data_IF_918299655230
#
_entry.id   IF_918299655230
#
_cell.length_a   1.000
_cell.length_b   1.000
_cell.length_c   1.000
_cell.angle_alpha   90.00
_cell.angle_beta   90.00
_cell.angle_gamma   90.00
#
_symmetry.space_group_name_H-M   'P 1'
#
loop_
_entity.id
_entity.type
_entity.pdbx_description
1 polymer ?
#
# COMPACT_ATOMS: atom_id res chain seq x y z
N UNK A 1 16.11 -11.18 -7.76
CA UNK A 1 14.96 -9.74 -7.80
C UNK A 1 14.96 -8.84 -9.21
N UNK A 2 15.61 -8.89 -10.28
CA UNK A 2 15.11 -8.24 -11.50
C UNK A 2 14.10 -9.55 -12.18
N UNK A 3 14.29 -10.80 -12.22
CA UNK A 3 13.53 -11.81 -12.19
C UNK A 3 12.20 -12.11 -11.31
N UNK A 4 12.02 -11.63 -10.24
CA UNK A 4 10.95 -11.40 -9.48
C UNK A 4 10.09 -10.27 -10.01
N UNK A 5 10.32 -8.80 -10.34
CA UNK A 5 9.77 -8.01 -10.83
C UNK A 5 9.02 -8.57 -12.48
N UNK A 6 9.85 -8.89 -12.67
CA UNK A 6 9.37 -9.65 -14.25
C UNK A 6 8.26 -10.47 -13.91
N UNK A 7 8.20 -11.15 -12.75
CA UNK A 7 7.41 -12.58 -12.69
C UNK A 7 5.74 -11.65 -12.52
N UNK A 8 6.37 -10.22 -11.08
CA UNK A 8 4.84 -9.52 -11.07
C UNK A 8 4.09 -9.23 -12.06
N UNK A 9 5.09 -8.56 -13.09
CA UNK A 9 4.71 -7.71 -14.26
C UNK A 9 4.03 -8.57 -15.14
N UNK A 10 4.13 -9.47 -15.01
CA UNK A 10 3.23 -10.90 -16.20
C UNK A 10 2.18 -10.65 -15.64
N UNK A 11 1.72 -10.87 -14.43
CA UNK A 11 0.69 -10.85 -13.75
C UNK A 11 -0.48 -10.37 -14.86
N UNK A 12 -1.69 -11.16 -14.70
CA UNK A 12 -3.23 -10.49 -15.40
C UNK A 12 -3.73 -8.71 -14.48
N UNK A 13 -3.93 -8.49 -14.62
CA UNK A 13 -4.72 -6.85 -14.06
C UNK A 13 -5.71 -7.85 -12.29
N UNK A 14 -6.15 -8.57 -12.70
CA UNK A 14 -6.64 -9.62 -11.48
C UNK A 14 -5.93 -10.22 -10.31
N UNK A 15 -5.27 -10.54 -11.30
CA UNK A 15 -4.08 -11.11 -10.09
C UNK A 15 -2.96 -10.44 -9.49
N UNK A 16 -2.88 -9.13 -10.13
CA UNK A 16 -2.03 -8.28 -9.56
C UNK A 16 -2.86 -7.28 -8.81
N UNK A 17 -3.75 -7.74 -8.71
CA UNK A 17 -4.91 -6.93 -7.57
C UNK A 17 -5.36 -7.92 -6.03
N UNK A 18 -5.00 -9.05 -6.51
CA UNK A 18 -5.54 -10.09 -5.52
C UNK A 18 -3.64 -9.89 -4.57
N UNK A 19 -2.43 -10.23 -5.54
CA UNK A 19 -1.26 -9.97 -5.09
C UNK A 19 -0.86 -8.76 -4.29
N UNK A 20 -1.41 -7.30 -4.51
CA UNK A 20 -1.37 -6.06 -4.04
C UNK A 20 -2.10 -6.29 -2.42
N UNK A 21 -3.31 -6.84 -2.81
CA UNK A 21 -4.04 -7.03 -1.24
C UNK A 21 -3.78 -8.16 0.14
N UNK A 22 -2.93 -9.37 -0.43
CA UNK A 22 -1.94 -10.00 0.41
C UNK A 22 -0.94 -9.76 0.76
N UNK A 23 -0.11 -9.20 -0.40
CA UNK A 23 1.37 -9.48 -0.70
C UNK A 23 1.89 -7.77 0.07
N UNK A 24 1.13 -6.85 0.14
CA UNK A 24 1.29 -5.49 0.09
C UNK A 24 1.08 -5.15 2.21
N UNK A 25 0.64 -5.52 2.83
CA UNK A 25 0.36 -5.83 3.65
C UNK A 25 1.25 -6.34 4.83
N UNK A 26 1.71 -7.47 4.36
CA UNK A 26 2.89 -8.56 4.86
C UNK A 26 4.22 -7.90 4.60
N UNK A 27 4.54 -7.17 3.82
CA UNK A 27 6.02 -6.09 3.19
C UNK A 27 6.05 -5.34 3.65
N UNK A 28 4.98 -4.37 3.58
CA UNK A 28 4.32 -2.95 4.24
C UNK A 28 4.86 -3.07 5.87
N UNK A 29 4.24 -3.88 6.72
CA UNK A 29 4.80 -4.21 7.83
C UNK A 29 6.22 -4.62 8.30
N UNK A 30 7.04 -5.34 7.66
CA UNK A 30 8.49 -5.29 7.62
C UNK A 30 9.09 -3.67 7.26
N UNK A 31 8.54 -3.35 5.95
CA UNK A 31 9.31 -1.73 5.37
C UNK A 31 9.18 -0.86 6.73
N UNK A 32 7.61 -0.52 7.06
CA UNK A 32 7.51 0.60 8.28
C UNK A 32 8.38 0.38 9.53
N UNK A 33 8.72 -1.04 9.77
CA UNK A 33 9.42 -1.77 10.57
C UNK A 33 11.04 -0.65 10.80
N UNK A 34 11.31 -0.70 9.53
CA UNK A 34 12.83 0.12 9.26
C UNK A 34 12.81 1.61 8.95
N UNK A 35 13.00 2.77 9.93
CA UNK A 35 13.10 4.27 9.73
C UNK A 35 13.45 4.38 8.85
N UNK A 36 14.64 4.15 8.42
CA UNK A 36 15.59 4.19 7.17
C UNK A 36 14.90 3.71 5.77
N UNK A 37 13.97 3.32 6.01
CA UNK A 37 13.34 2.65 4.95
C UNK A 37 11.56 3.85 4.16
N UNK A 38 11.29 4.52 5.82
CA UNK A 38 9.84 5.15 5.55
C UNK A 38 10.01 5.90 4.58
N UNK A 39 10.65 6.99 4.70
CA UNK A 39 10.92 7.85 3.98
C UNK A 39 11.25 7.77 2.15
N UNK A 40 11.85 7.06 1.95
CA UNK A 40 11.88 6.25 0.47
C UNK A 40 10.25 5.72 0.04
N UNK A 41 9.65 4.84 1.15
CA UNK A 41 7.88 4.64 0.62
C UNK A 41 7.21 5.82 0.18
N UNK A 42 7.20 6.65 1.12
CA UNK A 42 6.21 8.26 1.47
C UNK A 42 5.97 8.55 -0.21
N UNK A 43 6.97 8.83 -0.93
CA UNK A 43 7.17 9.11 -2.50
C UNK A 43 6.18 8.15 -3.18
N UNK A 44 6.37 7.00 -3.34
CA UNK A 44 5.82 5.95 -3.95
C UNK A 44 4.16 6.03 -4.18
N UNK A 45 3.85 6.07 -2.29
CA UNK A 45 2.54 5.98 -1.69
C UNK A 45 1.47 7.18 -2.23
N UNK A 46 1.77 8.54 -2.00
CA UNK A 46 2.00 9.54 -2.74
C UNK A 46 1.84 9.75 -4.32
N UNK A 47 2.91 9.52 -4.94
CA UNK A 47 2.55 8.79 -6.71
C UNK A 47 1.18 7.93 -6.54
N UNK A 48 1.28 7.11 -6.25
CA UNK A 48 -0.35 6.12 -6.24
C UNK A 48 -1.68 7.15 -6.23
N UNK A 49 -1.55 7.84 -4.80
CA UNK A 49 -3.02 8.18 -4.65
C UNK A 49 -2.51 9.46 -5.64
N UNK A 50 -1.35 10.22 -5.97
CA UNK A 50 -2.48 11.38 -7.47
C UNK A 50 -2.54 10.80 -8.61
N UNK A 51 -2.19 9.37 -9.16
CA UNK A 51 -3.08 8.95 -10.44
C UNK A 51 -4.02 8.83 -10.34
N UNK A 52 -4.03 7.95 -8.68
CA UNK A 52 -5.47 7.83 -8.45
C UNK A 52 -6.84 8.82 -8.54
N UNK A 53 -6.43 10.48 -8.80
CA UNK A 53 -7.26 11.59 -8.84
C UNK A 53 -7.58 11.83 -7.54
N UNK A 54 -8.18 10.90 -6.32
CA UNK A 54 -7.91 11.47 -5.56
C UNK A 54 -6.58 12.27 -4.20
N UNK A 55 -7.60 13.16 -4.12
CA UNK A 55 -6.20 14.10 -3.05
C UNK A 55 -6.31 13.41 -1.59
N UNK A 56 -4.87 13.35 -1.03
CA UNK A 56 -4.71 12.84 0.78
C UNK A 56 -6.15 12.77 1.21
N UNK A 57 -6.18 14.24 1.30
CA UNK A 57 -7.33 14.89 2.99
C UNK A 57 -8.52 13.91 2.67
N UNK A 58 -8.81 13.97 1.04
CA UNK A 58 -9.83 12.87 0.91
C UNK A 58 -9.94 11.31 0.86
N UNK A 59 -9.04 10.54 0.90
CA UNK A 59 -8.81 9.27 1.20
C UNK A 59 -8.55 9.36 2.62
N UNK A 60 -8.07 10.41 3.43
CA UNK A 60 -8.47 10.57 5.35
C UNK A 60 -10.04 10.46 5.61
N UNK A 61 -10.57 11.37 4.82
CA UNK A 61 -11.81 11.63 5.63
C UNK A 61 -12.24 10.43 4.96
N UNK A 62 -12.42 9.78 3.59
CA UNK A 62 -12.86 8.36 3.35
C UNK A 62 -12.19 7.35 4.24
N UNK A 63 -11.36 7.08 4.91
CA UNK A 63 -10.81 6.01 6.02
C UNK A 63 -11.48 6.26 7.05
N UNK A 64 -11.57 7.77 7.65
CA UNK A 64 -12.47 7.94 8.63
C UNK A 64 -14.12 7.60 9.05
N UNK A 65 -14.63 8.15 7.68
CA UNK A 65 -15.64 7.24 7.17
C UNK A 65 -15.93 6.00 6.89
N UNK A 66 -14.92 5.07 6.80
CA UNK A 66 -14.58 3.42 6.93
C UNK A 66 -14.27 3.22 8.16
N UNK A 67 -13.37 4.26 8.70
CA UNK A 67 -13.01 3.64 10.48
C UNK A 67 -13.95 3.37 11.37
N UNK A 68 -14.71 3.25 11.15
CA UNK A 68 -16.03 2.31 11.99
C UNK A 68 -15.71 0.54 11.72
N UNK A 69 -14.96 0.47 10.55
CA UNK A 69 -14.50 -1.24 10.23
C UNK A 69 -12.91 -1.37 9.51
N UNK A 70 -11.89 -0.33 10.06
CA UNK A 70 -10.63 -0.76 9.65
C UNK A 70 -10.01 -1.23 10.96
N UNK A 71 -9.67 -2.51 10.13
CA UNK A 71 -8.26 -3.12 12.07
C UNK A 71 -7.49 -1.88 12.17
N UNK A 72 -7.35 -1.02 13.33
CA UNK A 72 -6.35 -0.35 14.30
C UNK A 72 -5.39 -1.27 14.13
N UNK A 73 -4.31 0.03 13.48
CA UNK A 73 -2.65 -0.97 13.59
C UNK A 73 -2.53 -0.72 15.14
N UNK A 74 -1.95 -1.86 15.72
CA UNK A 74 -1.29 -2.23 16.76
C UNK A 74 -2.69 -1.88 17.71
N UNK A 75 -3.21 -3.16 18.30
CA UNK A 75 -3.51 -3.03 20.20
C UNK A 75 -3.59 -5.16 20.22
N UNK A 76 -2.29 -4.97 20.44
CA UNK A 76 -2.34 -6.30 21.54
C UNK A 76 -1.22 -5.58 22.81
#
# INVERSE_FOLDING_TARGET
MQSLISAVSELSAEEKKDFILKALPELGREAVADPAFLPQLLPIFLGLIRESGFDLSQLLQLANMLGGTAPAPGRD
#
